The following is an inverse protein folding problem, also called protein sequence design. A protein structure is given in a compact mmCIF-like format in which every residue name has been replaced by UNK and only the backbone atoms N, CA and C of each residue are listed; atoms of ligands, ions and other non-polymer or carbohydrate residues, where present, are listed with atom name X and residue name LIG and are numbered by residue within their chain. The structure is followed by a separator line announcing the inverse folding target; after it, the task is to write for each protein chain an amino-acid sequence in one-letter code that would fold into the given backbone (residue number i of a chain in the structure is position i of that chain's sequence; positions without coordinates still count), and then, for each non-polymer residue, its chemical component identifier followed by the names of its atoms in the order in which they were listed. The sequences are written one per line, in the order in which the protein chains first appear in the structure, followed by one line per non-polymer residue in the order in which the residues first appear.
data_IF_489990113253
#
_entry.id   IF_489990113253
#
_cell.length_a   1.000
_cell.length_b   1.000
_cell.length_c   1.000
_cell.angle_alpha   90.00
_cell.angle_beta   90.00
_cell.angle_gamma   90.00
#
_symmetry.space_group_name_H-M   'P 1'
#
loop_
_entity.id
_entity.type
_entity.pdbx_description
1 polymer ?
#
# COMPACT_ATOMS: atom_id res chain seq x y z
N UNK A 1 11.74 16.34 -4.19
CA UNK A 1 10.40 17.14 -4.22
C UNK A 1 9.45 16.01 -4.83
N UNK A 2 8.07 16.18 -4.99
CA UNK A 2 7.60 15.25 -5.09
C UNK A 2 6.99 14.90 -6.78
N UNK A 3 7.25 13.58 -6.98
CA UNK A 3 6.25 13.13 -8.60
C UNK A 3 5.52 12.72 -8.64
N UNK A 4 4.26 12.61 -9.89
CA UNK A 4 3.31 11.77 -10.13
C UNK A 4 3.61 10.13 -9.76
N UNK A 5 4.60 9.76 -10.18
CA UNK A 5 4.95 7.95 -9.80
C UNK A 5 5.27 7.83 -8.49
N UNK A 6 6.04 9.11 -7.47
CA UNK A 6 6.42 8.82 -6.40
C UNK A 6 5.33 9.24 -5.39
N UNK A 7 4.55 9.65 -5.90
CA UNK A 7 3.42 9.88 -4.53
C UNK A 7 2.36 9.11 -5.32
N UNK A 8 2.35 7.73 -6.28
CA UNK A 8 1.28 6.74 -5.78
C UNK A 8 2.39 5.72 -5.43
N UNK A 9 3.74 5.43 -5.54
CA UNK A 9 4.35 4.46 -4.86
C UNK A 9 4.59 5.09 -3.15
N UNK A 10 4.20 6.36 -2.50
CA UNK A 10 4.49 6.44 -1.52
C UNK A 10 4.20 5.30 -0.44
N UNK A 11 4.96 5.37 0.65
CA UNK A 11 4.54 4.25 1.58
C UNK A 11 3.37 5.00 3.23
N UNK A 12 3.01 3.90 3.63
CA UNK A 12 2.51 4.15 4.59
C UNK A 12 2.72 4.90 5.97
N UNK A 13 2.17 5.77 6.59
CA UNK A 13 2.47 6.43 7.75
C UNK A 13 2.41 5.83 8.91
N UNK A 14 2.38 4.91 9.36
CA UNK A 14 1.82 4.29 10.06
C UNK A 14 3.16 3.75 11.02
N UNK A 15 3.01 4.70 12.47
CA UNK A 15 4.32 4.38 13.20
C UNK A 15 5.38 3.02 13.34
N UNK A 16 4.64 1.99 13.51
CA UNK A 16 5.03 0.91 13.81
C UNK A 16 5.73 0.48 12.69
N UNK A 17 6.02 0.69 11.11
CA UNK A 17 5.89 0.61 10.46
C UNK A 17 7.83 0.63 10.50
N UNK A 18 7.74 2.38 10.27
CA UNK A 18 9.16 3.29 11.01
C UNK A 18 9.88 2.87 11.90
N UNK A 19 9.02 2.54 13.27
CA UNK A 19 9.48 1.89 14.42
C UNK A 19 10.01 0.71 13.79
N UNK A 20 11.61 0.25 13.92
CA UNK A 20 12.61 -0.70 14.09
C UNK A 20 11.93 -2.08 15.15
N UNK A 21 12.01 -1.01 16.32
CA UNK A 21 11.68 -2.36 17.32
C UNK A 21 10.21 -2.66 17.64
N UNK A 22 9.38 -2.47 16.83
CA UNK A 22 7.87 -2.72 16.54
C UNK A 22 8.01 -3.83 15.87
N UNK A 23 6.45 -4.80 16.16
CA UNK A 23 6.93 -5.94 15.58
C UNK A 23 5.38 -5.46 14.13
N UNK A 24 6.02 -5.68 12.41
CA UNK A 24 5.06 -5.38 11.73
C UNK A 24 5.08 -6.04 10.89
N UNK A 25 4.29 -7.02 10.39
CA UNK A 25 4.36 -7.81 9.34
C UNK A 25 4.30 -7.29 7.42
N UNK A 26 4.07 -5.86 7.98
CA UNK A 26 4.35 -5.39 6.05
C UNK A 26 6.04 -4.67 5.91
N UNK A 27 7.39 -4.88 7.41
CA UNK A 27 7.96 -4.78 7.18
C UNK A 27 9.04 -5.89 7.26
N UNK A 28 8.74 -6.98 8.27
CA UNK A 28 8.98 -8.18 8.49
C UNK A 28 7.82 -9.49 7.87
N UNK A 29 7.63 -9.91 7.26
CA UNK A 29 6.44 -10.62 7.34
C UNK A 29 6.13 -11.92 8.25
N UNK A 30 5.47 -11.98 9.11
CA UNK A 30 5.21 -13.50 10.10
C UNK A 30 5.26 -12.24 11.75
N UNK A 31 5.84 -11.33 11.83
CA UNK A 31 6.54 -10.47 12.46
C UNK A 31 5.18 -10.07 13.85
N UNK A 32 4.03 -10.35 13.41
CA UNK A 32 2.53 -9.56 13.41
C UNK A 32 2.63 -8.25 13.59
N UNK A 33 1.63 -7.70 13.62
CA UNK A 33 0.88 -5.81 13.75
C UNK A 33 0.85 -5.44 15.35
N UNK A 34 1.55 -4.70 15.48
CA UNK A 34 1.49 -3.91 16.95
C UNK A 34 0.33 -2.48 17.00
N UNK A 35 0.10 -2.23 15.58
CA UNK A 35 -1.46 -1.22 15.12
C UNK A 35 -2.43 -1.58 15.71
N UNK A 36 -2.49 -3.19 15.75
CA UNK A 36 -3.95 -3.74 16.16
C UNK A 36 -4.08 -4.59 17.53
N UNK A 37 -4.97 -4.00 18.37
CA UNK A 37 -4.83 -3.90 19.95
C UNK A 37 -3.78 -2.33 20.43
N UNK A 38 -3.38 -1.63 19.55
CA UNK A 38 -2.24 -0.68 20.28
C UNK A 38 -2.58 0.59 19.61
N UNK A 39 -2.09 1.72 19.37
CA UNK A 39 -2.03 3.03 18.62
C UNK A 39 -3.26 2.99 17.18
N UNK A 40 -4.00 2.67 17.09
CA UNK A 40 -4.17 2.49 15.97
C UNK A 40 -5.04 4.26 14.94
N UNK A 41 -5.41 4.95 15.57
CA UNK A 41 -5.74 6.52 15.06
C UNK A 41 -4.85 6.63 13.69
N UNK A 42 -5.79 6.35 12.69
CA UNK A 42 -5.17 6.73 11.41
C UNK A 42 -5.18 5.43 10.29
N UNK A 43 -5.40 4.62 11.27
CA UNK A 43 -5.71 2.81 10.30
C UNK A 43 -6.97 3.13 9.49
N UNK A 44 -6.87 1.89 8.51
CA UNK A 44 -7.59 1.60 7.53
C UNK A 44 -8.65 1.04 9.13
N UNK A 45 -10.41 1.30 8.11
CA UNK A 45 -11.40 1.09 8.77
C UNK A 45 -12.12 -0.40 7.67
N UNK A 46 -11.90 -0.24 6.23
CA UNK A 46 -12.13 -0.78 5.46
C UNK A 46 -11.24 -1.32 4.57
N UNK A 47 -10.89 -2.94 3.77
CA UNK A 47 -10.19 -3.67 3.41
C UNK A 47 -8.66 -3.62 4.24
N UNK A 48 -9.41 -3.97 5.59
CA UNK A 48 -8.27 -4.06 6.48
C UNK A 48 -7.66 -5.77 6.64
N UNK A 49 -7.19 -6.27 6.95
CA UNK A 49 -6.48 -7.88 7.28
C UNK A 49 -6.51 -8.37 8.79
N UNK A 50 -5.96 -9.26 9.02
CA UNK A 50 -5.33 -9.20 10.12
C UNK A 50 -4.28 -9.58 10.65
N UNK A 51 -3.67 -8.91 9.27
CA UNK A 51 -2.01 -8.55 9.47
C UNK A 51 -1.57 -7.78 9.19
N UNK A 52 -2.32 -6.68 8.42
CA UNK A 52 -1.99 -5.24 8.48
C UNK A 52 -3.58 -4.35 8.39
N UNK A 53 -3.28 -3.39 9.24
CA UNK A 53 -4.27 -2.05 9.25
C UNK A 53 -3.87 -0.46 8.71
N UNK A 54 -2.94 -0.92 8.07
CA UNK A 54 -1.98 0.34 7.66
C UNK A 54 -3.24 0.94 6.23
N UNK A 55 -2.65 2.42 6.21
CA UNK A 55 -3.42 2.95 5.38
C UNK A 55 -2.56 3.68 3.95
N UNK A 56 -3.23 3.97 2.79
CA UNK A 56 -2.33 4.68 1.91
C UNK A 56 -2.50 6.28 2.15
N UNK A 57 -1.37 7.02 2.16
CA UNK A 57 -1.72 8.07 2.37
C UNK A 57 -1.35 9.14 1.47
N UNK A 58 -2.14 8.69 0.62
CA UNK A 58 -2.05 9.82 -1.30
C UNK A 58 -3.11 10.43 -1.20
N UNK A 59 -3.51 12.12 -1.14
CA UNK A 59 -4.71 12.19 -1.29
C UNK A 59 -5.40 11.99 -3.09
N UNK A 60 -3.91 12.64 -4.19
CA UNK A 60 -3.78 12.79 -5.17
C UNK A 60 -4.34 11.24 -6.12
N UNK A 61 -4.06 9.82 -5.34
CA UNK A 61 -4.65 8.57 -6.05
C UNK A 61 -5.76 8.25 -5.93
N UNK A 62 -6.96 9.04 -4.44
CA UNK A 62 -8.44 8.99 -4.41
C UNK A 62 -8.97 9.67 -5.81
N UNK A 63 -8.15 10.96 -6.35
CA UNK A 63 -8.54 11.42 -7.54
C UNK A 63 -8.32 10.71 -8.25
N UNK A 64 -7.44 10.17 -8.43
CA UNK A 64 -6.74 9.43 -9.77
C UNK A 64 -7.63 8.03 -9.83
N UNK A 65 -8.31 7.69 -8.85
CA UNK A 65 -9.04 6.45 -8.67
C UNK A 65 -10.52 6.97 -9.51
N UNK A 66 -11.01 7.87 -8.92
CA UNK A 66 -12.36 8.27 -9.24
C UNK A 66 -12.29 9.02 -10.65
N UNK A 67 -11.51 9.47 -11.17
CA UNK A 67 -10.75 9.71 -12.54
C UNK A 67 -10.47 8.22 -13.72
N UNK A 68 -10.97 7.30 -13.33
CA UNK A 68 -10.71 6.24 -13.63
C UNK A 68 -9.25 6.00 -14.59
N UNK A 69 -8.21 6.73 -14.10
CA UNK A 69 -6.70 6.72 -14.84
C UNK A 69 -6.24 5.55 -14.52
N UNK A 70 -5.03 5.31 -15.53
CA UNK A 70 -4.27 4.43 -16.21
C UNK A 70 -2.82 4.67 -15.82
N UNK A 71 -2.04 4.08 -15.18
CA UNK A 71 -0.67 4.06 -14.65
C UNK A 71 -0.31 3.19 -16.06
N UNK A 72 1.05 4.14 -16.75
CA UNK A 72 1.28 3.55 -17.42
C UNK A 72 3.69 3.10 -16.84
N UNK A 73 3.31 1.69 -17.37
CA UNK A 73 4.71 1.36 -16.21
C UNK A 73 5.20 0.66 -17.41
N UNK A 74 6.39 1.17 -17.43
CA UNK A 74 7.57 0.79 -18.46
C UNK A 74 9.08 -0.06 -17.96
N UNK A 75 9.35 -0.98 -18.95
CA UNK A 75 10.09 -2.28 -18.31
C UNK A 75 10.79 -2.89 -19.51
N UNK A 76 12.13 -3.53 -18.69
CA UNK A 76 12.98 -4.48 -20.31
C UNK A 76 11.52 -5.40 -21.39
N UNK A 77 10.86 -5.66 -20.54
CA UNK A 77 9.88 -6.66 -21.19
C UNK A 77 8.79 -5.91 -22.06
N UNK A 78 8.76 -4.24 -21.83
CA UNK A 78 7.54 -3.78 -22.52
C UNK A 78 7.02 -2.65 -21.94
N UNK A 79 5.77 -2.06 -22.17
CA UNK A 79 4.71 -1.01 -21.60
C UNK A 79 3.83 -1.71 -21.30
N UNK A 80 3.28 -1.51 -19.92
CA UNK A 80 1.97 -2.02 -19.62
C UNK A 80 0.84 -0.96 -18.90
N UNK A 81 0.02 -1.09 -19.18
CA UNK A 81 -1.37 -0.24 -18.81
C UNK A 81 -2.10 -0.80 -17.25
N UNK A 82 -2.40 -0.16 -16.40
CA UNK A 82 -2.76 -0.61 -15.41
C UNK A 82 -3.89 0.50 -14.57
N UNK A 83 -4.89 0.19 -14.62
CA UNK A 83 -6.22 1.29 -13.80
C UNK A 83 -5.94 1.16 -12.49
N UNK A 84 -6.06 2.30 -11.91
CA UNK A 84 -5.20 2.81 -10.70
C UNK A 84 -5.96 2.20 -9.65
N UNK A 85 -7.55 1.86 -9.77
CA UNK A 85 -8.25 1.20 -8.91
C UNK A 85 -7.75 -0.73 -8.75
N UNK A 86 -6.86 -0.89 -9.70
CA UNK A 86 -6.25 -2.12 -9.52
C UNK A 86 -4.88 -2.05 -9.73
N UNK A 87 -4.16 -1.08 -9.35
CA UNK A 87 -2.50 -0.57 -9.16
C UNK A 87 -2.19 -1.34 -7.59
N UNK A 88 -2.94 -0.86 -6.90
CA UNK A 88 -2.35 -1.19 -5.75
C UNK A 88 -3.65 -2.15 -4.93
N UNK A 89 -2.43 -2.83 -4.17
CA UNK A 89 -3.08 -4.27 -3.34
C UNK A 89 -3.82 -4.35 -2.78
N UNK A 90 -4.64 -5.11 -1.96
CA UNK A 90 -5.25 -4.86 -0.26
C UNK A 90 -4.19 -6.12 0.40
N UNK A 91 -4.19 -5.86 1.72
CA UNK A 91 -2.82 -6.41 2.89
C UNK A 91 -2.96 -7.81 2.26
N UNK A 92 -3.90 -8.24 2.77
CA UNK A 92 -4.69 -9.84 2.82
C UNK A 92 -3.29 -10.77 3.50
N UNK A 93 -3.30 -11.93 3.12
CA UNK A 93 -2.37 -12.75 4.29
C UNK A 93 -0.94 -12.51 4.28
N UNK A 94 -0.34 -11.59 2.94
CA UNK A 94 1.33 -11.36 2.96
C UNK A 94 1.61 -9.66 2.97
N UNK A 95 1.40 -9.26 3.76
CA UNK A 95 1.50 -8.25 3.61
C UNK A 95 3.25 -7.47 2.85
N UNK A 96 3.52 -7.28 2.38
CA UNK A 96 4.89 -6.49 2.25
C UNK A 96 5.00 -5.12 1.60
N UNK A 97 6.71 -4.66 2.04
CA UNK A 97 6.54 -3.56 1.53
C UNK A 97 6.39 -2.79 0.28
N UNK A 98 6.38 -3.82 -1.02
CA UNK A 98 7.02 -3.83 -2.46
C UNK A 98 5.72 -3.80 -3.52
N UNK A 99 4.68 -4.86 -2.98
CA UNK A 99 3.39 -5.33 -3.73
C UNK A 99 2.67 -3.81 -4.64
N UNK A 100 2.90 -3.58 -5.59
CA UNK A 100 2.57 -3.12 -6.64
C UNK A 100 2.59 -4.07 -8.05
N UNK A 101 1.36 -4.74 -8.08
CA UNK A 101 1.24 -5.77 -8.99
C UNK A 101 -0.45 -6.19 -8.81
N UNK A 102 -1.35 -6.35 -9.83
CA UNK A 102 -2.64 -6.59 -9.81
C UNK A 102 -2.26 -8.20 -9.37
N UNK A 103 -3.22 -9.03 -8.86
CA UNK A 103 -3.45 -10.39 -8.97
C UNK A 103 -3.78 -10.48 -10.23
N UNK A 104 -3.16 -11.06 -11.50
CA UNK A 104 -3.78 -11.69 -12.10
C UNK A 104 -4.64 -12.95 -12.05
N UNK A 105 -5.46 -13.27 -11.70
CA UNK A 105 -5.93 -14.58 -11.77
C UNK A 105 -5.80 -15.30 -13.66
#
# INVERSE_FOLDING_TARGET
MATVGGNLLQRTRCRYFYDETARCNKRAPGSGCDAIGGFSRGSVVLGASEHCIATHPSDMAVALVMLDAVVEVESVRGVRRIPVADFHRLPGESPTPRRCSPQTN
#
